data_IF_530939846226
#
_entry.id   IF_530939846226
#
_cell.length_a   1.000
_cell.length_b   1.000
_cell.length_c   1.000
_cell.angle_alpha   90.00
_cell.angle_beta   90.00
_cell.angle_gamma   90.00
#
_symmetry.space_group_name_H-M   'P 1'
#
loop_
_entity.id
_entity.type
_entity.pdbx_description
1 polymer ?
#
# COMPACT_ATOMS: atom_id res chain seq x y z
N UNK A 1 -20.25 -1.49 36.55
CA UNK A 1 -20.38 -0.66 35.00
C UNK A 1 -20.21 -1.98 34.40
N UNK A 2 -20.84 -2.13 32.85
CA UNK A 2 -21.00 -3.44 32.17
C UNK A 2 -19.75 -3.09 31.78
N UNK A 3 -19.04 -4.15 31.24
CA UNK A 3 -17.69 -3.88 29.84
C UNK A 3 -18.07 -3.44 28.72
N UNK A 4 -17.33 -3.24 28.04
CA UNK A 4 -17.56 -2.33 26.62
C UNK A 4 -18.13 -3.68 25.61
N UNK A 5 -18.99 -3.64 24.99
CA UNK A 5 -19.79 -4.95 24.17
C UNK A 5 -18.60 -5.71 23.77
N UNK A 6 -19.14 -6.80 22.63
CA UNK A 6 -17.78 -7.68 21.65
C UNK A 6 -17.28 -6.53 20.94
N UNK A 7 -18.09 -5.71 19.74
CA UNK A 7 -17.27 -5.55 18.68
C UNK A 7 -16.30 -4.20 19.42
N UNK A 8 -16.67 -3.36 19.92
CA UNK A 8 -15.73 -2.27 20.45
C UNK A 8 -14.49 -3.20 21.04
N UNK A 9 -14.93 -3.90 21.95
CA UNK A 9 -13.61 -4.58 22.64
C UNK A 9 -12.60 -5.31 21.67
N UNK A 10 -13.46 -5.84 20.51
CA UNK A 10 -12.45 -6.44 19.42
C UNK A 10 -11.89 -5.33 18.46
N UNK A 11 -12.14 -4.14 18.24
CA UNK A 11 -11.54 -3.00 17.80
C UNK A 11 -10.71 -2.24 18.52
N UNK A 12 -10.78 -2.21 20.19
CA UNK A 12 -10.25 -1.36 20.76
C UNK A 12 -8.65 -2.45 20.85
N UNK A 13 -8.78 -3.60 21.00
CA UNK A 13 -8.04 -4.66 20.86
C UNK A 13 -6.44 -5.03 19.95
N UNK A 14 -7.50 -4.62 18.39
CA UNK A 14 -6.68 -4.42 17.37
C UNK A 14 -6.16 -2.77 17.30
N UNK A 15 -6.37 -1.88 17.73
CA UNK A 15 -6.31 -0.59 17.75
C UNK A 15 -4.98 -0.17 18.93
N UNK A 16 -5.02 -1.25 20.24
CA UNK A 16 -3.93 -1.06 21.23
C UNK A 16 -2.85 -1.67 21.00
N UNK A 17 -2.95 -3.25 19.51
CA UNK A 17 -2.05 -3.39 19.70
C UNK A 17 -1.09 -2.61 18.92
N UNK A 18 -1.92 -2.05 17.42
CA UNK A 18 -1.04 -1.36 16.70
C UNK A 18 -0.33 -0.18 17.45
N UNK A 19 -1.14 0.87 18.38
CA UNK A 19 -0.19 1.99 18.86
C UNK A 19 0.68 1.70 19.95
N UNK A 20 1.21 0.19 20.69
CA UNK A 20 1.98 -0.18 21.06
C UNK A 20 3.20 -0.71 20.72
N UNK A 21 3.13 -0.36 19.54
CA UNK A 21 4.78 -0.45 18.82
C UNK A 21 5.48 0.96 18.38
N UNK A 22 4.38 1.78 18.94
CA UNK A 22 5.02 3.43 19.28
C UNK A 22 5.35 4.08 20.30
N UNK A 23 6.44 4.43 20.06
CA UNK A 23 6.92 5.37 20.81
C UNK A 23 6.44 6.03 21.75
N UNK A 24 6.32 6.18 22.93
CA UNK A 24 6.05 6.93 24.09
C UNK A 24 5.60 8.65 23.46
N UNK A 25 4.56 9.14 23.81
CA UNK A 25 4.40 10.64 23.60
C UNK A 25 4.19 10.77 22.10
N UNK A 26 4.00 9.91 21.13
CA UNK A 26 3.59 9.84 20.00
C UNK A 26 2.39 10.74 19.52
N UNK A 27 2.43 11.32 18.77
CA UNK A 27 1.12 11.67 18.03
C UNK A 27 0.65 10.86 16.78
N UNK A 28 -0.25 10.31 16.82
CA UNK A 28 -1.41 9.81 15.49
C UNK A 28 -2.46 10.44 15.05
N UNK A 29 -2.80 10.21 13.61
CA UNK A 29 -3.86 10.88 13.40
C UNK A 29 -4.78 9.83 12.56
N UNK A 30 -6.15 9.77 13.17
CA UNK A 30 -6.69 9.07 12.53
C UNK A 30 -7.80 9.70 11.10
N UNK A 31 -7.74 9.10 9.81
CA UNK A 31 -8.37 9.33 8.59
C UNK A 31 -9.67 8.86 8.66
N UNK A 32 -10.31 9.90 9.25
CA UNK A 32 -12.10 9.68 9.45
C UNK A 32 -12.57 10.30 8.46
N UNK A 33 -14.06 9.32 7.65
CA UNK A 33 -14.77 9.97 6.65
C UNK A 33 -16.11 10.11 6.88
N UNK A 34 -16.33 9.86 8.08
CA UNK A 34 -17.52 10.00 9.19
C UNK A 34 -18.35 8.76 8.68
N UNK A 35 -17.92 7.35 7.63
CA UNK A 35 -18.60 6.67 7.50
C UNK A 35 -17.90 5.46 9.15
N UNK A 36 -18.69 4.34 9.18
CA UNK A 36 -18.44 3.18 10.43
C UNK A 36 -17.07 2.67 10.34
N UNK A 37 -16.39 2.76 9.83
CA UNK A 37 -14.88 1.90 9.59
C UNK A 37 -14.09 3.15 10.11
N UNK A 38 -14.30 3.74 9.92
CA UNK A 38 -13.47 5.50 10.28
C UNK A 38 -14.09 5.60 11.94
N UNK A 39 -15.11 6.01 11.95
CA UNK A 39 -15.69 6.38 13.11
C UNK A 39 -15.35 5.33 14.39
N UNK A 40 -15.58 3.98 14.24
CA UNK A 40 -15.47 3.08 15.25
C UNK A 40 -13.94 3.15 15.42
N UNK A 41 -12.77 3.30 14.25
CA UNK A 41 -11.40 3.28 14.84
C UNK A 41 -11.27 4.94 15.82
N UNK A 42 -11.74 5.88 15.10
CA UNK A 42 -11.80 6.92 16.03
C UNK A 42 -11.66 6.60 17.33
N UNK A 43 -12.79 5.95 17.44
CA UNK A 43 -12.96 5.80 19.04
C UNK A 43 -12.38 5.60 19.87
N UNK A 44 -11.59 3.96 19.30
CA UNK A 44 -11.02 3.14 19.57
C UNK A 44 -9.32 3.77 19.93
N UNK A 45 -9.22 4.73 18.85
CA UNK A 45 -7.90 5.32 19.03
C UNK A 45 -8.05 6.14 20.45
N UNK A 46 -9.20 7.17 20.50
CA UNK A 46 -9.34 8.47 21.06
C UNK A 46 -9.65 7.83 22.45
N UNK A 47 -9.71 5.92 23.17
CA UNK A 47 -9.77 5.29 24.01
C UNK A 47 -8.46 4.87 24.35
N UNK A 48 -7.83 4.48 23.46
CA UNK A 48 -6.59 3.72 23.64
C UNK A 48 -5.11 4.37 23.55
N UNK A 49 -5.43 5.67 22.96
CA UNK A 49 -4.12 6.61 23.11
C UNK A 49 -3.41 7.03 24.34
N UNK A 50 -4.67 7.60 24.87
CA UNK A 50 -4.36 7.99 26.35
C UNK A 50 -3.37 6.55 27.21
N UNK A 51 -4.13 5.71 27.21
CA UNK A 51 -3.55 4.23 27.95
C UNK A 51 -2.44 3.78 27.11
N UNK A 52 -1.85 4.04 25.61
CA UNK A 52 -0.75 3.59 25.41
C UNK A 52 0.34 4.89 25.30
N UNK A 53 -0.25 5.86 26.11
CA UNK A 53 0.84 7.09 26.08
C UNK A 53 0.68 7.31 24.94
N UNK A 54 0.14 7.96 24.01
CA UNK A 54 -0.67 8.43 22.66
C UNK A 54 -0.53 9.21 22.60
N UNK A 55 -0.94 10.46 21.75
CA UNK A 55 -1.82 11.40 21.56
C UNK A 55 -2.59 11.36 20.18
N UNK A 56 -4.25 10.83 20.18
CA UNK A 56 -4.85 10.72 18.91
C UNK A 56 -5.31 12.04 18.71
N UNK A 57 -5.42 12.30 16.93
CA UNK A 57 -5.95 13.22 16.69
C UNK A 57 -6.85 12.97 15.33
N UNK A 58 -7.16 13.77 14.66
CA UNK A 58 -8.08 13.32 13.29
C UNK A 58 -7.90 14.04 11.97
N UNK A 59 -8.14 13.84 10.97
CA UNK A 59 -7.93 14.10 9.91
C UNK A 59 -9.33 13.91 8.96
N UNK A 60 -10.15 14.64 8.74
CA UNK A 60 -11.56 14.96 7.75
C UNK A 60 -11.37 15.37 6.51
N UNK A 61 -11.22 14.93 5.40
CA UNK A 61 -10.92 15.20 4.31
C UNK A 61 -12.12 15.10 3.42
N UNK A 62 -12.39 16.63 2.96
CA UNK A 62 -13.46 16.95 2.25
C UNK A 62 -12.87 17.25 0.97
N UNK A 63 -13.61 16.50 0.15
CA UNK A 63 -13.51 16.08 -1.49
C UNK A 63 -13.84 16.80 -2.44
N UNK A 64 -15.28 17.67 -1.81
CA UNK A 64 -16.07 18.39 -2.75
C UNK A 64 -17.04 17.62 -3.68
N UNK A 65 -16.84 16.31 -3.81
CA UNK A 65 -17.49 15.66 -5.05
C UNK A 65 -19.38 15.50 -4.72
N UNK A 66 -20.07 16.14 -3.94
CA UNK A 66 -20.76 16.50 -3.57
C UNK A 66 -21.28 17.57 -2.54
N UNK A 67 -22.51 17.86 -3.11
CA UNK A 67 -23.37 19.08 -2.43
C UNK A 67 -23.33 19.08 -0.96
N UNK A 68 -23.47 18.13 -0.44
CA UNK A 68 -23.28 18.15 1.30
C UNK A 68 -22.13 17.79 1.86
N UNK A 69 -21.11 17.55 1.05
CA UNK A 69 -19.71 16.66 1.80
C UNK A 69 -19.34 17.84 2.57
N UNK A 70 -19.44 19.51 2.50
CA UNK A 70 -19.11 20.05 3.81
C UNK A 70 -19.42 19.57 4.87
N UNK A 71 -20.88 19.73 5.11
CA UNK A 71 -21.46 18.98 6.29
C UNK A 71 -21.32 18.05 6.60
N UNK A 72 -21.14 16.62 5.80
CA UNK A 72 -20.66 15.28 6.42
C UNK A 72 -19.48 15.57 6.93
N UNK A 73 -18.34 16.33 6.12
CA UNK A 73 -17.05 16.45 7.00
C UNK A 73 -17.29 17.24 8.50
N UNK A 74 -17.98 18.29 8.67
CA UNK A 74 -18.27 19.39 9.93
C UNK A 74 -19.44 17.89 10.56
N UNK A 75 -20.21 16.91 10.38
CA UNK A 75 -20.25 16.30 11.40
C UNK A 75 -19.38 14.86 12.06
N UNK A 76 -18.82 14.58 10.50
CA UNK A 76 -17.51 13.78 11.10
C UNK A 76 -16.43 14.57 12.13
N UNK A 77 -15.92 15.50 11.99
CA UNK A 77 -15.26 16.52 13.03
C UNK A 77 -15.36 16.84 14.24
N UNK A 78 -17.07 16.86 14.22
CA UNK A 78 -17.96 17.01 15.19
C UNK A 78 -17.62 15.68 16.46
N UNK A 79 -18.60 14.66 15.75
CA UNK A 79 -17.73 13.39 16.55
C UNK A 79 -16.25 13.39 16.87
N UNK A 80 -15.35 13.18 16.30
CA UNK A 80 -14.64 12.79 16.80
C UNK A 80 -13.85 13.87 17.61
N UNK A 81 -14.44 15.03 17.77
CA UNK A 81 -13.83 16.14 19.31
C UNK A 81 -14.68 16.05 20.08
N UNK A 82 -15.85 15.57 20.02
CA UNK A 82 -16.60 14.68 21.18
C UNK A 82 -16.18 13.33 21.81
N UNK A 83 -15.39 12.47 20.99
CA UNK A 83 -14.39 11.62 20.97
C UNK A 83 -13.23 12.03 22.18
N UNK A 84 -12.59 13.56 21.90
CA UNK A 84 -11.80 13.68 22.70
C UNK A 84 -10.37 13.39 21.96
N UNK A 85 -10.47 13.41 20.65
CA UNK A 85 -9.47 13.47 19.65
C UNK A 85 -9.10 14.99 19.57
N UNK A 86 -7.67 15.49 19.65
CA UNK A 86 -7.39 16.46 19.72
C UNK A 86 -5.32 16.62 18.54
N UNK A 87 -5.15 17.64 17.31
CA UNK A 87 -6.43 18.07 17.29
C UNK A 87 -7.36 17.04 15.81
N UNK A 88 -8.41 18.25 15.67
CA UNK A 88 -9.15 17.62 14.69
C UNK A 88 -9.19 18.60 13.31
N UNK A 89 -8.51 18.10 12.21
CA UNK A 89 -8.38 19.11 11.20
C UNK A 89 -9.58 18.54 10.28
N UNK A 90 -10.06 19.62 9.13
CA UNK A 90 -11.08 19.23 8.27
C UNK A 90 -10.31 19.97 7.18
N UNK A 91 -9.84 19.47 6.31
CA UNK A 91 -8.88 19.58 5.31
C UNK A 91 -9.62 19.22 3.35
N UNK A 92 -10.03 20.31 2.90
CA UNK A 92 -10.85 20.77 2.13
C UNK A 92 -9.36 20.17 0.70
N UNK A 93 -9.81 19.21 0.00
CA UNK A 93 -8.97 19.18 -1.46
C UNK A 93 -9.72 19.28 -2.46
N UNK A 94 -9.16 19.73 -3.85
CA UNK A 94 -9.17 19.60 -4.83
C UNK A 94 -8.84 18.88 -5.77
N UNK A 95 -9.54 17.83 -6.20
CA UNK A 95 -9.50 16.84 -7.11
C UNK A 95 -9.37 17.22 -8.92
N UNK A 96 -7.85 17.16 -8.94
CA UNK A 96 -7.69 17.96 -10.23
C UNK A 96 -7.68 16.46 -10.93
N UNK A 97 -8.12 16.80 -12.64
CA UNK A 97 -8.15 15.75 -13.78
C UNK A 97 -7.31 14.83 -13.52
N UNK A 98 -6.86 13.11 -13.96
CA UNK A 98 -5.85 12.75 -13.96
C UNK A 98 -5.99 12.01 -15.16
N UNK A 99 -5.16 11.43 -16.29
CA UNK A 99 -4.82 10.75 -17.17
C UNK A 99 -5.39 8.94 -16.40
N UNK A 100 -5.07 8.88 -15.03
CA UNK A 100 -5.19 7.81 -14.05
C UNK A 100 -6.63 7.52 -13.88
N UNK A 101 -7.91 8.50 -14.31
CA UNK A 101 -8.80 8.67 -14.04
C UNK A 101 -9.39 9.75 -12.73
N UNK A 102 -10.53 9.66 -12.19
CA UNK A 102 -11.08 10.64 -11.61
C UNK A 102 -10.83 9.75 -9.78
N UNK A 103 -10.92 8.67 -9.68
CA UNK A 103 -10.97 7.57 -8.64
C UNK A 103 -9.57 7.63 -8.38
N UNK A 104 -8.10 7.43 -9.03
CA UNK A 104 -6.68 7.92 -8.87
C UNK A 104 -6.52 9.01 -8.04
N UNK A 105 -7.17 10.14 -9.08
CA UNK A 105 -7.25 11.55 -8.81
C UNK A 105 -7.29 12.01 -6.84
N UNK A 106 -8.63 11.54 -7.20
CA UNK A 106 -9.44 11.50 -5.73
C UNK A 106 -8.51 10.62 -4.66
N UNK A 107 -7.76 9.73 -4.92
CA UNK A 107 -6.99 8.90 -4.00
C UNK A 107 -5.84 9.58 -3.65
N UNK A 108 -5.04 10.02 -4.74
CA UNK A 108 -3.87 10.87 -4.80
C UNK A 108 -3.82 11.98 -3.69
N UNK A 109 -5.04 13.24 -4.51
CA UNK A 109 -5.21 14.28 -3.21
C UNK A 109 -5.02 13.76 -2.15
N UNK A 110 -6.43 12.98 -1.82
CA UNK A 110 -6.69 12.11 -0.55
C UNK A 110 -5.04 11.95 0.21
N UNK A 111 -4.12 11.41 -0.32
CA UNK A 111 -3.23 11.10 0.73
C UNK A 111 -1.67 12.29 1.11
N UNK A 112 -2.15 12.96 -0.28
CA UNK A 112 -1.60 14.06 -0.52
C UNK A 112 -1.60 14.83 0.88
N UNK A 113 -3.25 15.20 1.34
CA UNK A 113 -3.58 15.78 1.96
C UNK A 113 -3.27 15.27 3.50
N UNK A 114 -3.51 14.13 3.60
CA UNK A 114 -2.80 12.87 4.87
C UNK A 114 -1.88 13.41 5.36
N UNK A 115 -0.50 13.25 4.19
CA UNK A 115 0.68 13.48 4.27
C UNK A 115 1.25 14.82 4.93
N UNK A 116 0.34 15.83 4.01
CA UNK A 116 0.38 17.57 4.89
C UNK A 116 -0.05 17.39 6.02
N UNK A 117 -0.90 16.97 6.49
CA UNK A 117 -1.10 16.79 7.52
C UNK A 117 -0.72 16.41 9.02
N UNK A 118 -0.25 15.20 8.49
CA UNK A 118 0.52 14.16 9.20
C UNK A 118 2.34 15.21 9.82
N UNK A 119 2.51 15.54 8.80
CA UNK A 119 3.91 16.68 8.74
C UNK A 119 3.51 17.93 10.13
N UNK A 120 2.21 18.36 9.60
CA UNK A 120 1.55 19.78 10.43
C UNK A 120 1.76 19.71 11.70
N UNK A 121 1.10 17.98 12.06
CA UNK A 121 1.47 17.79 13.38
C UNK A 121 2.46 17.07 13.79
N UNK A 122 3.54 16.77 13.34
CA UNK A 122 4.54 15.72 13.68
C UNK A 122 3.99 14.32 13.94
N UNK A 123 2.69 13.85 13.65
CA UNK A 123 2.64 12.96 13.35
C UNK A 123 3.41 11.75 13.15
N UNK A 124 3.36 10.37 14.23
CA UNK A 124 4.13 9.92 13.82
C UNK A 124 3.49 8.15 12.72
N UNK A 125 2.59 7.95 12.55
CA UNK A 125 1.42 7.64 11.82
C UNK A 125 0.10 8.05 11.90
N UNK A 126 -0.06 7.83 10.55
CA UNK A 126 -1.82 8.02 10.09
C UNK A 126 -2.59 6.48 10.31
N UNK A 127 -3.67 6.11 10.89
CA UNK A 127 -4.27 5.24 10.87
C UNK A 127 -5.20 5.31 9.97
N UNK A 128 -5.40 3.92 9.12
CA UNK A 128 -6.33 4.19 8.14
C UNK A 128 -7.61 3.31 8.83
N UNK A 129 -9.08 3.14 8.57
CA UNK A 129 -9.79 2.08 8.44
C UNK A 129 -10.31 1.18 7.53
N UNK A 130 -9.11 0.36 7.04
CA UNK A 130 -9.52 -0.71 6.04
C UNK A 130 -9.21 -1.89 6.66
N UNK A 131 -10.95 -2.30 6.66
CA UNK A 131 -10.99 -3.70 7.54
C UNK A 131 -10.83 -5.16 6.65
N UNK A 132 -11.14 -5.87 6.80
CA UNK A 132 -11.07 -7.33 6.64
C UNK A 132 -11.93 -7.66 5.25
N UNK A 133 -12.92 -6.90 4.97
CA UNK A 133 -13.79 -7.09 3.79
C UNK A 133 -13.00 -6.17 2.87
N UNK A 134 -12.44 -4.95 3.10
CA UNK A 134 -11.72 -4.01 1.86
C UNK A 134 -10.50 -5.14 1.67
N UNK A 135 -9.34 -5.93 2.42
CA UNK A 135 -8.64 -7.16 2.00
C UNK A 135 -9.28 -7.77 1.25
N UNK A 136 -10.52 -8.43 1.18
CA UNK A 136 -11.28 -9.71 0.52
C UNK A 136 -11.44 -8.72 -0.89
N UNK A 137 -12.17 -7.40 -1.07
CA UNK A 137 -12.41 -6.82 -2.12
C UNK A 137 -10.88 -6.83 -2.89
N UNK A 138 -9.67 -6.40 -2.29
CA UNK A 138 -8.54 -6.32 -2.90
C UNK A 138 -7.96 -7.91 -3.41
N UNK A 139 -8.17 -8.72 -2.98
CA UNK A 139 -7.36 -9.65 -3.36
C UNK A 139 -8.18 -10.27 -4.11
N UNK A 140 -9.50 -10.39 -4.66
CA UNK A 140 -10.72 -10.71 -5.60
C UNK A 140 -10.44 -9.29 -6.84
N UNK A 141 -10.07 -8.24 -6.40
CA UNK A 141 -9.50 -7.23 -7.49
C UNK A 141 -8.11 -7.72 -8.40
N UNK A 142 -7.34 -7.91 -7.22
CA UNK A 142 -6.10 -8.91 -7.92
C UNK A 142 -5.96 -10.14 -8.59
N UNK A 143 -6.71 -11.04 -8.25
CA UNK A 143 -7.15 -12.18 -9.20
C UNK A 143 -8.12 -11.89 -10.20
N UNK A 144 -8.97 -11.51 -10.46
CA UNK A 144 -9.49 -11.05 -11.42
C UNK A 144 -8.11 -10.24 -12.64
N UNK A 145 -7.54 -9.28 -12.31
CA UNK A 145 -6.58 -8.86 -13.46
C UNK A 145 -5.04 -9.85 -13.37
N UNK A 146 -5.25 -11.41 -13.26
CA UNK A 146 -4.40 -12.48 -13.22
C UNK A 146 -2.93 -11.87 -12.35
N UNK A 147 -2.62 -11.20 -11.29
CA UNK A 147 -1.71 -10.31 -11.02
C UNK A 147 -1.13 -11.46 -9.75
N UNK A 148 0.52 -11.34 -9.44
CA UNK A 148 0.91 -11.93 -9.07
C UNK A 148 0.87 -12.03 -7.24
N UNK A 149 2.00 -12.68 -6.68
CA UNK A 149 1.82 -12.92 -5.14
C UNK A 149 1.55 -11.84 -4.11
N UNK A 150 2.56 -10.66 -4.98
CA UNK A 150 2.88 -9.58 -4.28
C UNK A 150 1.36 -8.78 -4.14
N UNK A 151 0.68 -8.67 -5.43
CA UNK A 151 -0.57 -8.28 -5.87
C UNK A 151 -2.22 -8.78 -4.85
N UNK A 152 -1.56 -10.16 -5.04
CA UNK A 152 -2.33 -10.92 -3.80
C UNK A 152 -2.32 -10.63 -2.43
N UNK A 153 -1.09 -10.26 -1.94
CA UNK A 153 -1.13 -10.15 -0.66
C UNK A 153 -1.54 -8.96 0.37
N UNK A 154 -2.90 -8.22 -0.23
CA UNK A 154 -3.74 -7.36 -0.20
C UNK A 154 -3.07 -6.03 0.44
N UNK A 155 -3.47 -5.09 1.53
CA UNK A 155 -2.91 -4.43 1.66
C UNK A 155 -2.52 -4.75 3.02
N UNK A 156 -0.60 -4.03 3.10
CA UNK A 156 0.22 -4.27 4.24
C UNK A 156 -0.52 -3.71 5.26
N UNK A 157 -0.07 -4.12 6.73
CA UNK A 157 -0.79 -3.49 7.88
C UNK A 157 -0.39 -2.60 8.42
N UNK A 158 1.26 -2.44 7.95
CA UNK A 158 1.61 -1.01 7.61
C UNK A 158 2.86 -0.32 6.59
N UNK A 159 2.54 0.74 5.99
CA UNK A 159 3.14 0.78 4.68
C UNK A 159 3.44 2.65 5.18
N UNK A 160 4.29 3.28 4.52
CA UNK A 160 4.62 4.87 4.11
C UNK A 160 4.08 5.43 5.33
N UNK A 161 4.26 5.14 6.78
CA UNK A 161 3.87 5.97 7.83
C UNK A 161 1.95 5.49 7.67
N UNK A 162 1.57 5.19 6.95
CA UNK A 162 -0.11 4.71 7.49
C UNK A 162 -0.08 3.13 8.18
N UNK A 163 -0.83 3.04 8.99
CA UNK A 163 -1.35 2.31 9.64
C UNK A 163 -2.80 1.94 9.10
N UNK A 164 -2.97 0.24 9.12
CA UNK A 164 -4.38 -0.34 9.16
C UNK A 164 -4.62 -1.22 10.33
N UNK A 165 -5.30 -0.66 11.47
CA UNK A 165 -4.99 -1.72 12.78
C UNK A 165 -6.77 -2.53 12.60
N UNK A 166 -7.31 -2.32 11.79
CA UNK A 166 -8.91 -3.22 11.43
C UNK A 166 -8.85 -4.14 10.29
N UNK A 167 -8.00 -4.23 9.91
CA UNK A 167 -7.17 -5.57 8.94
C UNK A 167 -8.01 -6.68 9.05
N UNK A 168 -8.19 -7.32 10.57
CA UNK A 168 -8.75 -8.15 10.70
C UNK A 168 -9.98 -8.15 11.36
N UNK A 169 -10.84 -7.12 11.56
CA UNK A 169 -12.08 -6.38 11.30
C UNK A 169 -13.05 -7.07 10.71
N UNK A 170 -14.05 -7.02 10.89
CA UNK A 170 -15.07 -7.07 9.30
C UNK A 170 -16.21 -5.68 9.83
N UNK A 171 -16.69 -5.63 8.52
CA UNK A 171 -17.27 -4.37 8.36
C UNK A 171 -18.82 -4.06 9.42
N UNK A 172 -19.39 -5.67 9.37
CA UNK A 172 -20.21 -5.83 10.41
C UNK A 172 -19.85 -5.44 12.11
N UNK A 173 -18.62 -5.80 12.28
CA UNK A 173 -18.04 -5.64 13.71
C UNK A 173 -17.60 -4.19 13.26
N UNK A 174 -17.38 -2.82 12.83
CA UNK A 174 -17.27 -2.08 12.88
C UNK A 174 -18.63 -1.15 12.95
N UNK A 175 -19.86 -1.51 12.00
CA UNK A 175 -21.20 -0.83 12.43
C UNK A 175 -21.52 -1.33 13.56
N UNK A 176 -21.46 -2.20 14.11
CA UNK A 176 -21.65 -2.55 15.53
C UNK A 176 -21.08 -1.86 16.87
N UNK A 177 -19.68 -1.46 16.57
CA UNK A 177 -19.26 -1.08 17.47
C UNK A 177 -19.73 0.53 17.39
N UNK A 178 -20.04 1.21 16.31
CA UNK A 178 -20.56 2.29 16.50
C UNK A 178 -22.22 2.15 16.77
N UNK A 179 -22.92 1.35 16.76
CA UNK A 179 -24.04 0.82 17.39
C UNK A 179 -23.80 0.94 19.35
N UNK A 180 -22.95 0.19 19.55
CA UNK A 180 -22.23 0.24 20.76
C UNK A 180 -21.81 1.98 21.42
N UNK A 181 -21.09 2.26 20.91
CA UNK A 181 -20.91 3.91 21.12
C UNK A 181 -21.61 4.37 20.84
N UNK A 182 -22.75 4.45 20.20
CA UNK A 182 -23.84 5.53 20.03
C UNK A 182 -23.65 6.46 19.02
N UNK A 183 -22.57 6.86 18.01
CA UNK A 183 -22.09 7.19 16.65
C UNK A 183 -23.03 6.96 15.35
N UNK A 184 -23.12 8.16 15.01
CA UNK A 184 -24.21 7.98 13.87
C UNK A 184 -22.95 8.33 12.39
N UNK A 185 -22.57 7.25 12.17
CA UNK A 185 -22.01 6.78 10.81
C UNK A 185 -22.66 7.55 9.34
N UNK A 186 -21.85 8.39 8.44
CA UNK A 186 -22.41 9.00 7.61
C UNK A 186 -22.54 7.79 6.18
N UNK A 187 -23.81 7.44 5.36
CA UNK A 187 -23.89 6.09 4.48
C UNK A 187 -23.62 6.73 3.23
N UNK A 188 -22.42 7.50 2.80
CA UNK A 188 -22.12 7.45 1.31
C UNK A 188 -22.74 6.38 0.29
N UNK A 189 -24.16 7.45 -0.36
CA UNK A 189 -24.48 7.21 -1.81
C UNK A 189 -23.30 6.45 -2.74
N UNK A 190 -22.40 6.79 -2.65
CA UNK A 190 -21.26 6.03 -3.74
C UNK A 190 -21.21 4.70 -3.37
N UNK A 191 -20.96 4.61 -2.35
CA UNK A 191 -20.73 2.97 -1.69
C UNK A 191 -22.17 1.67 -2.18
N UNK A 192 -23.08 2.64 -2.91
CA UNK A 192 -23.71 1.76 -4.16
C UNK A 192 -23.54 1.66 -5.04
N UNK A 193 -22.89 2.27 -5.73
CA UNK A 193 -22.94 2.50 -6.98
C UNK A 193 -21.72 2.05 -7.80
N UNK A 194 -22.35 0.98 -8.58
CA UNK A 194 -21.41 -0.22 -9.23
C UNK A 194 -20.37 0.47 -11.11
N UNK A 195 -20.44 1.55 -10.61
CA UNK A 195 -19.09 2.48 -11.77
C UNK A 195 -18.37 2.46 -10.85
N UNK A 196 -17.93 1.97 -9.62
CA UNK A 196 -16.96 2.13 -9.00
C UNK A 196 -16.42 0.49 -9.20
N UNK A 197 -15.17 -0.24 -9.29
CA UNK A 197 -14.60 -1.86 -9.43
C UNK A 197 -15.00 -2.25 -7.39
N UNK A 198 -14.61 -1.46 -6.85
CA UNK A 198 -14.59 -1.81 -5.28
C UNK A 198 -15.97 -2.57 -4.88
N UNK A 199 -17.21 -1.77 -5.28
CA UNK A 199 -18.55 -2.03 -5.35
C UNK A 199 -19.21 -3.34 -5.63
N UNK A 200 -18.55 -3.27 -6.90
CA UNK A 200 -18.69 -4.45 -7.84
C UNK A 200 -18.19 -5.82 -7.10
N UNK A 201 -16.67 -5.39 -6.35
CA UNK A 201 -15.87 -6.79 -5.90
C UNK A 201 -16.64 -6.78 -4.40
N UNK A 202 -16.86 -6.15 -4.16
CA UNK A 202 -17.91 -6.22 -2.04
C UNK A 202 -19.04 -7.01 -2.50
N UNK A 203 -19.79 -6.87 -3.91
CA UNK A 203 -21.06 -7.77 -4.33
C UNK A 203 -20.59 -9.32 -4.34
N UNK A 204 -19.28 -9.30 -5.64
CA UNK A 204 -19.27 -10.54 -5.86
C UNK A 204 -19.15 -11.45 -4.78
N UNK A 205 -17.83 -10.67 -4.19
CA UNK A 205 -17.63 -11.27 -2.60
C UNK A 205 -18.84 -11.78 -1.74
N UNK A 206 -19.83 -11.18 -1.58
CA UNK A 206 -20.85 -11.70 -1.52
C UNK A 206 -21.86 -12.17 -1.66
N UNK A 207 -21.78 -13.09 -2.74
CA UNK A 207 -22.83 -13.25 -3.91
C UNK A 207 -21.56 -14.83 -3.63
N UNK A 208 -20.91 -14.89 -4.05
CA UNK A 208 -19.63 -16.02 -3.46
C UNK A 208 -20.32 -16.71 -2.26
N UNK A 209 -20.03 -15.87 -0.89
CA UNK A 209 -19.95 -15.71 0.04
C UNK A 209 -21.31 -16.63 0.34
N UNK A 210 -22.16 -16.33 -0.35
CA UNK A 210 -23.48 -16.78 -0.14
C UNK A 210 -23.71 -18.79 -0.54
N UNK A 211 -23.12 -18.62 -2.16
CA UNK A 211 -22.58 -19.97 -3.15
C UNK A 211 -21.44 -20.96 -2.21
N UNK A 212 -20.58 -20.71 -1.72
CA UNK A 212 -19.25 -21.46 -1.44
C UNK A 212 -19.48 -21.37 0.13
N UNK A 213 -20.39 -20.99 0.95
CA UNK A 213 -20.95 -20.91 2.26
C UNK A 213 -20.27 -19.40 2.91
N UNK A 214 -20.52 -19.68 4.23
CA UNK A 214 -19.69 -18.68 5.23
C UNK A 214 -18.04 -18.28 5.35
N UNK A 215 -17.70 -17.27 5.49
CA UNK A 215 -16.09 -17.05 6.22
C UNK A 215 -15.14 -16.69 4.65
N UNK A 216 -15.75 -16.51 3.61
CA UNK A 216 -14.96 -16.06 2.33
C UNK A 216 -13.96 -15.07 2.79
N UNK A 217 -14.94 -13.99 3.01
CA UNK A 217 -13.95 -12.79 3.21
C UNK A 217 -12.52 -13.23 3.99
N UNK A 218 -12.82 -14.04 5.13
CA UNK A 218 -12.05 -14.35 6.27
C UNK A 218 -10.73 -14.92 5.50
N UNK A 219 -11.52 -15.57 4.30
CA UNK A 219 -10.36 -16.94 3.95
C UNK A 219 -9.42 -16.02 3.12
N UNK A 220 -10.26 -15.27 1.79
CA UNK A 220 -8.95 -14.22 1.06
C UNK A 220 -8.41 -13.48 2.32
N UNK A 221 -8.78 -13.17 3.37
CA UNK A 221 -7.51 -12.36 3.87
C UNK A 221 -6.54 -13.32 4.60
N UNK A 222 -6.88 -14.10 5.08
CA UNK A 222 -6.07 -14.85 5.83
C UNK A 222 -4.90 -15.69 4.85
N UNK A 223 -5.57 -15.73 3.26
CA UNK A 223 -4.46 -16.43 2.37
C UNK A 223 -3.96 -15.52 1.55
N UNK A 224 -4.50 -13.73 1.78
CA UNK A 224 -3.71 -12.52 1.64
C UNK A 224 -2.09 -12.10 2.65
N UNK A 225 -2.37 -12.57 3.79
CA UNK A 225 -1.75 -12.59 5.00
C UNK A 225 0.04 -14.09 4.55
N UNK A 226 -0.75 -14.84 4.45
CA UNK A 226 0.38 -16.10 3.74
C UNK A 226 1.37 -15.51 2.39
N UNK A 227 0.36 -15.16 1.68
CA UNK A 227 1.32 -14.87 0.45
C UNK A 227 2.21 -13.51 0.47
N UNK A 228 1.44 -12.64 2.30
CA UNK A 228 2.64 -11.75 2.24
C UNK A 228 3.64 -11.67 2.87
N UNK A 229 3.84 -12.56 3.82
CA UNK A 229 4.81 -13.37 4.54
C UNK A 229 5.81 -13.79 3.08
N UNK A 230 4.99 -14.68 2.31
CA UNK A 230 6.48 -15.76 1.27
C UNK A 230 7.09 -14.31 0.53
N UNK A 231 6.04 -13.07 0.26
CA UNK A 231 6.31 -12.41 -0.65
C UNK A 231 7.58 -11.10 -0.26
N UNK A 232 7.34 -11.10 1.03
CA UNK A 232 8.50 -10.26 1.55
C UNK A 232 9.81 -11.11 2.05
N UNK A 233 9.37 -12.37 2.23
CA UNK A 233 10.61 -12.81 2.39
C UNK A 233 11.91 -13.38 1.07
N UNK A 234 10.69 -13.43 -0.06
CA UNK A 234 11.24 -13.52 -1.65
C UNK A 234 11.79 -12.17 -2.13
N UNK A 235 11.19 -11.05 -1.72
CA UNK A 235 11.72 -9.68 -1.79
C UNK A 235 13.12 -9.13 -1.07
N UNK A 236 13.46 -9.60 0.19
CA UNK A 236 14.74 -9.69 1.01
C UNK A 236 15.27 -10.84 0.26
N UNK A 237 14.72 -11.69 -0.15
CA UNK A 237 16.42 -12.53 -0.87
C UNK A 237 16.43 -12.25 -1.88
N UNK A 238 15.77 -11.25 -2.75
CA UNK A 238 15.76 -10.83 -4.16
C UNK A 238 16.71 -9.55 -4.16
N UNK A 239 16.76 -8.92 -2.57
CA UNK A 239 17.01 -7.51 -2.52
C UNK A 239 18.76 -7.92 -1.98
N UNK A 240 18.70 -9.06 -1.26
CA UNK A 240 20.39 -9.67 -1.22
C UNK A 240 21.28 -10.31 -2.27
N UNK A 241 20.41 -10.94 -3.59
CA UNK A 241 20.76 -11.02 -4.43
C UNK A 241 21.30 -10.50 -5.43
N UNK A 242 20.63 -8.89 -5.90
CA UNK A 242 20.85 -7.78 -6.36
C UNK A 242 21.92 -7.17 -5.59
N UNK A 243 22.18 -7.41 -4.31
CA UNK A 243 23.63 -6.93 -3.69
C UNK A 243 24.76 -7.66 -4.05
N UNK A 244 24.44 -8.78 -4.46
CA UNK A 244 25.76 -10.12 -4.56
C UNK A 244 25.84 -9.51 -6.12
N UNK A 245 24.95 -9.42 -6.79
CA UNK A 245 25.25 -8.93 -8.42
C UNK A 245 26.35 -7.70 -8.33
N UNK A 246 26.34 -7.10 -7.81
CA UNK A 246 27.79 -5.96 -7.61
C UNK A 246 27.60 -5.26 -9.28
N UNK A 247 28.67 -3.86 -9.34
CA UNK A 247 28.58 -3.37 -10.39
C UNK A 247 30.27 -3.94 -11.19
N UNK A 248 29.12 -4.27 -12.99
CA UNK A 248 30.24 -5.17 -13.18
C UNK A 248 31.59 -3.72 -13.71
N UNK A 249 32.24 -4.51 -12.72
CA UNK A 249 33.72 -3.62 -13.22
C UNK A 249 34.66 -3.83 -11.76
N UNK A 250 34.92 -5.11 -11.19
CA UNK A 250 35.96 -5.42 -11.01
C UNK A 250 36.20 -6.99 -11.30
N UNK A 251 36.40 -7.54 -12.20
CA UNK A 251 37.17 -8.76 -12.35
C UNK A 251 39.14 -8.76 -12.56
N UNK A 252 39.50 -7.43 -12.07
CA UNK A 252 41.10 -7.81 -11.78
C UNK A 252 41.49 -8.14 -10.32
N UNK A 253 41.96 -9.15 -10.87
CA UNK A 253 43.10 -9.64 -9.38
C UNK A 253 43.45 -8.16 -9.02
N UNK A 254 44.07 -8.11 -7.91
CA UNK A 254 44.67 -7.44 -7.56
C UNK A 254 45.90 -6.57 -8.30
N UNK A 255 45.96 -5.21 -8.54
CA UNK A 255 47.09 -4.49 -9.38
C UNK A 255 46.58 -3.17 -8.22
N UNK A 256 47.43 -2.43 -7.58
CA UNK A 256 47.75 -1.21 -7.17
C UNK A 256 46.74 0.18 -7.99
N UNK A 257 46.36 0.62 -7.82
CA UNK A 257 45.49 1.66 -8.37
C UNK A 257 46.98 2.74 -9.15
N UNK A 258 46.43 2.69 -10.51
CA UNK A 258 47.02 4.02 -11.20
C UNK A 258 45.85 4.84 -11.71
N UNK A 259 45.20 5.85 -11.73
CA UNK A 259 44.90 6.92 -12.15
C UNK A 259 43.32 6.13 -12.59
N UNK A 260 42.06 6.45 -12.21
CA UNK A 260 41.38 6.51 -12.38
C UNK A 260 40.88 7.19 -13.25
N UNK A 261 40.84 6.41 -14.80
CA UNK A 261 40.12 6.41 -16.08
C UNK A 261 38.56 6.83 -15.44
N UNK A 262 38.05 7.60 -16.32
CA UNK A 262 36.18 7.74 -16.29
C UNK A 262 35.95 6.50 -17.06
N UNK A 263 35.38 5.42 -16.09
CA UNK A 263 34.68 4.60 -17.06
C UNK A 263 33.52 5.05 -17.79
N UNK A 264 33.22 6.26 -18.24
CA UNK A 264 31.91 6.02 -18.91
C UNK A 264 30.60 6.17 -18.65
N UNK A 265 30.29 6.12 -17.27
CA UNK A 265 28.93 5.80 -16.65
C UNK A 265 28.51 7.21 -16.71
N UNK A 266 27.01 6.98 -17.10
CA UNK A 266 26.01 7.82 -17.06
C UNK A 266 25.03 8.02 -15.85
N UNK A 267 25.05 8.71 -15.15
CA UNK A 267 24.58 8.90 -13.87
C UNK A 267 23.06 7.78 -13.93
N UNK A 268 22.77 6.93 -13.30
CA UNK A 268 21.54 5.50 -13.24
C UNK A 268 21.77 5.27 -14.37
N UNK A 269 23.18 4.87 -14.43
CA UNK A 269 23.14 3.24 -15.32
C UNK A 269 23.51 2.12 -14.52
N UNK A 270 23.13 1.03 -15.09
CA UNK A 270 23.16 -0.27 -14.40
C UNK A 270 23.28 -1.15 -14.75
N UNK A 271 24.52 -1.67 -14.70
CA UNK A 271 24.78 -3.21 -15.33
C UNK A 271 25.12 -4.46 -14.50
N UNK A 272 24.63 -5.40 -14.86
CA UNK A 272 25.08 -6.46 -14.66
C UNK A 272 25.57 -7.78 -15.40
N UNK A 273 26.34 -9.22 -15.13
CA UNK A 273 26.48 -9.93 -15.79
C UNK A 273 25.56 -10.73 -15.90
N UNK A 274 25.38 -11.26 -17.55
CA UNK A 274 24.27 -12.06 -17.76
C UNK A 274 24.64 -14.14 -17.22
N UNK A 275 25.72 -14.05 -17.03
CA UNK A 275 25.30 -15.78 -16.01
C UNK A 275 25.06 -15.14 -14.64
N UNK A 276 25.33 -14.51 -14.05
CA UNK A 276 24.70 -14.33 -13.04
C UNK A 276 23.31 -14.01 -12.96
N UNK A 277 22.48 -13.58 -13.58
CA UNK A 277 21.07 -13.00 -13.41
C UNK A 277 20.44 -14.80 -13.69
N UNK A 278 21.22 -15.14 -14.81
CA UNK A 278 20.96 -16.55 -15.28
C UNK A 278 20.37 -17.26 -14.47
N UNK A 279 21.43 -17.82 -13.28
CA UNK A 279 21.96 -18.45 -12.31
C UNK A 279 20.46 -18.54 -11.24
N UNK A 280 19.77 -17.17 -10.87
CA UNK A 280 18.82 -16.96 -9.92
C UNK A 280 17.48 -17.94 -10.49
N UNK A 281 17.33 -18.43 -9.45
CA UNK A 281 15.79 -19.18 -9.11
C UNK A 281 14.96 -17.95 -10.13
N UNK A 282 13.46 -18.35 -10.78
CA UNK A 282 12.96 -17.75 -11.62
C UNK A 282 12.07 -16.43 -10.41
N UNK A 283 11.72 -17.05 -9.26
CA UNK A 283 11.13 -15.87 -7.99
C UNK A 283 11.82 -15.22 -8.16
N UNK A 284 13.14 -14.76 -7.55
CA UNK A 284 14.00 -14.17 -7.56
C UNK A 284 14.52 -12.89 -8.50
N UNK A 285 14.61 -13.68 -10.31
CA UNK A 285 15.48 -12.75 -10.72
C UNK A 285 14.32 -12.17 -11.32
N UNK A 286 12.81 -12.55 -11.75
CA UNK A 286 11.82 -11.56 -11.55
C UNK A 286 11.56 -10.39 -10.90
N UNK A 287 12.09 -10.50 -9.52
CA UNK A 287 12.20 -9.37 -8.56
C UNK A 287 13.47 -8.70 -8.42
N UNK A 288 14.16 -9.41 -8.58
CA UNK A 288 15.99 -8.13 -9.24
C UNK A 288 15.17 -7.82 -10.47
N UNK A 289 14.72 -8.28 -11.54
CA UNK A 289 14.41 -7.56 -12.57
C UNK A 289 13.81 -6.04 -12.61
N UNK A 290 13.02 -6.28 -11.13
CA UNK A 290 12.23 -5.18 -11.14
C UNK A 290 13.01 -3.66 -10.35
N UNK A 291 13.95 -4.28 -9.32
CA UNK A 291 14.90 -3.63 -8.33
C UNK A 291 15.83 -2.71 -9.89
N UNK A 292 16.54 -3.58 -10.40
CA UNK A 292 17.68 -3.06 -11.52
C UNK A 292 16.49 -1.95 -12.21
N UNK A 293 15.79 -2.56 -12.68
CA UNK A 293 14.80 -1.41 -13.54
C UNK A 293 14.74 0.08 -12.35
N UNK A 294 14.04 -0.13 -11.64
CA UNK A 294 13.93 1.08 -11.09
C UNK A 294 14.85 1.61 -10.48
N UNK A 295 16.04 0.98 -10.11
CA UNK A 295 17.62 1.78 -10.12
C UNK A 295 17.98 2.71 -11.13
N UNK A 296 17.27 2.22 -12.29
CA UNK A 296 17.63 3.07 -13.85
C UNK A 296 16.78 3.57 -13.86
N UNK A 297 15.81 4.10 -13.44
CA UNK A 297 14.61 4.96 -13.47
C UNK A 297 13.49 4.49 -13.98
N UNK A 298 13.40 3.20 -13.62
CA UNK A 298 11.91 2.55 -14.67
C UNK A 298 10.77 2.91 -13.58
N UNK A 299 9.34 3.30 -13.84
CA UNK A 299 8.49 3.70 -12.66
C UNK A 299 7.50 2.84 -12.31
N UNK A 300 7.11 1.66 -13.40
CA UNK A 300 6.38 0.28 -12.59
C UNK A 300 6.46 -0.63 -14.34
N UNK A 301 7.03 -1.94 -13.81
CA UNK A 301 7.06 -2.93 -15.04
C UNK A 301 6.09 -4.04 -14.82
N UNK A 302 5.35 -3.87 -16.18
CA UNK A 302 4.23 -5.04 -16.09
C UNK A 302 4.80 -7.20 -16.12
N UNK A 303 4.13 -7.18 -16.13
CA UNK A 303 4.83 -9.25 -15.91
C UNK A 303 5.21 -9.00 -17.41
N UNK A 304 4.58 -8.60 -18.82
CA UNK A 304 5.25 -8.33 -20.29
C UNK A 304 6.74 -7.74 -20.01
N UNK A 305 6.96 -6.83 -19.41
CA UNK A 305 8.44 -5.91 -19.39
C UNK A 305 9.24 -7.47 -18.66
N UNK A 306 8.60 -8.20 -17.68
CA UNK A 306 9.53 -8.66 -16.97
C UNK A 306 9.80 -10.27 -17.55
N UNK A 307 8.76 -10.56 -18.49
CA UNK A 307 9.34 -11.77 -19.57
C UNK A 307 10.15 -11.49 -20.53
N UNK A 308 9.64 -9.96 -21.07
CA UNK A 308 11.26 -9.84 -22.10
C UNK A 308 11.92 -9.10 -21.66
N UNK A 309 12.55 -9.05 -20.30
CA UNK A 309 13.93 -8.99 -19.65
C UNK A 309 14.45 -10.09 -19.43
N UNK A 310 13.66 -11.54 -18.94
CA UNK A 310 14.31 -12.66 -19.09
C UNK A 310 14.32 -12.98 -20.45
N UNK A 311 13.57 -12.86 -21.18
CA UNK A 311 14.09 -13.38 -22.37
C UNK A 311 15.47 -12.89 -23.04
N UNK A 312 15.88 -12.13 -22.53
CA UNK A 312 17.49 -11.47 -22.72
C UNK A 312 18.38 -12.18 -22.49
N UNK A 313 18.35 -12.98 -21.02
CA UNK A 313 19.00 -13.55 -20.48
C UNK A 313 18.84 -14.78 -20.98
N UNK A 314 17.42 -15.43 -21.19
CA UNK A 314 17.24 -17.06 -21.17
C UNK A 314 17.31 -17.42 -22.55
N UNK A 315 16.73 -16.60 -23.17
CA UNK A 315 16.72 -17.10 -24.73
C UNK A 315 16.98 -16.05 -25.51
N UNK A 316 17.84 -16.05 -25.57
CA UNK A 316 18.48 -14.70 -26.24
C UNK A 316 19.02 -15.24 -27.90
N UNK A 317 18.00 -14.55 -28.72
CA UNK A 317 18.63 -14.21 -30.60
C UNK A 317 18.85 -13.99 -31.19
N UNK A 318 19.93 -12.91 -30.39
CA UNK A 318 19.89 -11.46 -31.05
C UNK A 318 19.21 -10.21 -30.51
N UNK A 319 17.64 -10.65 -30.29
CA UNK A 319 16.87 -9.73 -29.95
C UNK A 319 17.54 -8.01 -29.43
N UNK A 320 16.74 -6.85 -30.18
CA UNK A 320 17.51 -5.55 -29.56
C UNK A 320 16.89 -5.21 -28.48
N UNK A 321 17.12 -4.04 -27.75
CA UNK A 321 16.89 -3.30 -26.14
C UNK A 321 15.47 -3.42 -26.15
N UNK A 322 15.20 -4.02 -24.86
CA UNK A 322 13.59 -3.91 -24.57
C UNK A 322 13.16 -2.21 -23.84
N UNK A 323 12.68 -1.36 -24.55
CA UNK A 323 11.69 -0.03 -24.07
C UNK A 323 11.12 -0.77 -22.37
N UNK A 324 11.37 0.42 -21.32
CA UNK A 324 10.73 0.39 -20.13
C UNK A 324 10.05 1.44 -19.95
N UNK A 325 8.70 1.16 -19.26
CA UNK A 325 8.37 2.77 -18.56
C UNK A 325 9.23 3.44 -18.10
N UNK A 326 9.12 5.08 -18.20
CA UNK A 326 10.25 6.27 -17.71
C UNK A 326 11.34 6.61 -18.56
N UNK A 327 11.17 5.35 -20.11
CA UNK A 327 12.05 6.31 -20.76
C UNK A 327 13.29 5.57 -20.55
N UNK A 328 13.42 4.17 -19.79
CA UNK A 328 14.36 3.46 -19.31
C UNK A 328 14.56 2.74 -20.70
N UNK A 329 15.66 1.95 -21.31
CA UNK A 329 16.04 1.20 -22.12
C UNK A 329 16.69 0.08 -21.15
N UNK A 330 16.82 -1.25 -21.42
CA UNK A 330 17.38 -2.63 -21.51
C UNK A 330 18.08 -3.47 -22.34
N UNK A 331 19.02 -3.54 -22.86
CA UNK A 331 20.02 -3.98 -23.51
C UNK A 331 20.95 -5.36 -23.08
N UNK A 332 21.08 -6.37 -23.74
CA UNK A 332 22.03 -7.32 -23.73
C UNK A 332 24.04 -6.74 -24.33
N UNK A 333 24.97 -6.65 -23.71
CA UNK A 333 25.61 -5.92 -24.29
C UNK A 333 27.20 -7.00 -24.09
N UNK A 334 27.70 -7.36 -24.67
CA UNK A 334 28.77 -8.23 -24.41
C UNK A 334 28.90 -8.84 -23.34
N UNK A 335 27.99 -10.09 -22.79
CA UNK A 335 27.86 -10.50 -21.95
C UNK A 335 27.09 -9.71 -20.61
N UNK A 336 27.13 -8.84 -20.36
CA UNK A 336 26.35 -7.96 -19.52
C UNK A 336 24.79 -7.90 -19.96
N UNK A 337 23.89 -7.46 -19.16
CA UNK A 337 22.91 -6.63 -19.16
C UNK A 337 22.91 -5.32 -18.60
N UNK A 338 22.31 -4.28 -19.46
CA UNK A 338 22.88 -2.89 -19.38
C UNK A 338 21.38 -2.14 -19.61
N UNK A 339 20.81 -1.41 -18.27
CA UNK A 339 19.54 -0.87 -17.93
C UNK A 339 20.36 1.29 -18.00
N UNK A 340 19.64 1.79 -18.62
CA UNK A 340 19.89 3.05 -18.61
C UNK A 340 18.66 4.39 -18.90
N UNK A 341 18.64 4.96 -19.62
CA UNK A 341 17.96 6.23 -20.19
C UNK A 341 18.15 6.34 -21.03
N UNK A 342 17.14 6.22 -22.15
CA UNK A 342 16.76 5.71 -23.69
C UNK A 342 17.86 6.90 -23.99
N UNK A 343 18.69 7.06 -24.95
CA UNK A 343 19.63 8.02 -25.71
C UNK A 343 18.60 8.99 -26.83
#
# INVERSE_FOLDING_TARGET
>A
MAGPGPAVAAIRLAVRSALGELPAWSRVLVACSGGADSLALAAAAAFEGPRAGVRAGAVIIDHGLQDESAEVAARAAEQCRALGLDPVDVVRVEVAASPAGPEEAARSARYAALANAATRHTAAVVLLGHTRDDQAEQVLLGLARGSGARSLSGMPPTRDGYVRPLLGISRTQTEAACVEAGLVPWLDPHNADYRFARVRARRAVADLERDLGPGLAAALARSADLLRDDADLLDELASQARAQLGPVGDTRESTPPAEAEDDGRTPGEVRVPVGAVAALPAALRRRVWRLLATEAGARSLSAVHVESLDALVLAWRGQGPVDLPGGVVCERVAGSIQLGLGR
#
